data_IF_013908476556
#
_entry.id   IF_013908476556
#
_cell.length_a   1.000
_cell.length_b   1.000
_cell.length_c   1.000
_cell.angle_alpha   90.00
_cell.angle_beta   90.00
_cell.angle_gamma   90.00
#
_symmetry.space_group_name_H-M   'P 1'
#
loop_
_entity.id
_entity.type
_entity.pdbx_description
1 polymer ?
#
# COMPACT_ATOMS: atom_id res chain seq x y z
N UNK A 1 17.01 0.93 -13.87
CA UNK A 1 16.56 -0.35 -12.69
C UNK A 1 15.26 -0.57 -13.20
N UNK A 2 14.73 -1.75 -13.95
CA UNK A 2 13.86 -2.06 -14.23
C UNK A 2 12.77 -1.97 -13.29
N UNK A 3 11.97 -0.66 -13.53
CA UNK A 3 10.47 -0.58 -12.71
C UNK A 3 9.95 -1.57 -12.37
N UNK A 4 10.00 -2.28 -11.03
CA UNK A 4 9.21 -3.15 -10.70
C UNK A 4 7.84 -2.79 -10.61
N UNK A 5 6.96 -3.49 -11.89
CA UNK A 5 5.32 -2.80 -12.11
C UNK A 5 5.24 -3.53 -10.73
N UNK A 6 4.53 -2.48 -9.59
CA UNK A 6 4.17 -3.10 -8.40
C UNK A 6 2.67 -3.63 -9.36
N UNK A 7 2.40 -4.86 -8.88
CA UNK A 7 1.45 -5.71 -9.31
C UNK A 7 0.34 -5.32 -8.07
N UNK A 8 -0.37 -4.72 -8.82
CA UNK A 8 -1.85 -4.39 -8.55
C UNK A 8 -2.47 -5.47 -8.31
N UNK A 9 -3.12 -5.90 -6.69
CA UNK A 9 -4.24 -7.09 -7.00
C UNK A 9 -5.17 -6.75 -7.45
N UNK A 10 -6.45 -6.64 -8.45
CA UNK A 10 -7.62 -6.43 -8.60
C UNK A 10 -8.78 -7.19 -7.90
N UNK A 11 -9.52 -6.50 -7.94
CA UNK A 11 -10.93 -7.03 -7.02
C UNK A 11 -10.95 -8.75 -7.36
N UNK A 12 -11.30 -9.21 -8.41
CA UNK A 12 -11.49 -10.52 -8.27
C UNK A 12 -10.24 -11.21 -8.00
N UNK A 13 -8.38 -11.08 -7.91
CA UNK A 13 -7.62 -11.66 -7.46
C UNK A 13 -8.14 -11.74 -5.84
N UNK A 14 -8.71 -10.41 -5.18
CA UNK A 14 -9.05 -10.10 -4.34
C UNK A 14 -9.99 -11.46 -3.90
N UNK A 15 -10.78 -11.24 -4.09
CA UNK A 15 -12.23 -11.99 -4.03
C UNK A 15 -11.76 -14.04 -4.11
N UNK A 16 -10.73 -13.68 -4.83
CA UNK A 16 -9.80 -15.62 -4.79
C UNK A 16 -9.11 -15.51 -3.45
N UNK A 17 -8.47 -14.56 -3.07
CA UNK A 17 -7.51 -14.37 -1.91
C UNK A 17 -8.42 -14.63 -0.22
N UNK A 18 -9.68 -13.63 -0.59
CA UNK A 18 -10.20 -13.27 0.89
C UNK A 18 -11.19 -14.61 0.80
N UNK A 19 -11.80 -15.56 -0.25
CA UNK A 19 -12.18 -16.56 0.07
C UNK A 19 -11.19 -17.90 0.28
N UNK A 20 -10.04 -17.89 0.06
CA UNK A 20 -9.06 -18.87 0.83
C UNK A 20 -9.40 -19.27 2.21
N UNK A 21 -9.25 -17.74 2.36
CA UNK A 21 -9.21 -17.41 4.19
C UNK A 21 -10.89 -17.23 4.79
N UNK A 22 -11.63 -18.32 3.88
CA UNK A 22 -13.43 -17.99 4.45
C UNK A 22 -14.21 -16.76 4.38
N UNK A 23 -13.42 -15.54 3.74
CA UNK A 23 -14.28 -14.52 3.85
C UNK A 23 -14.15 -14.32 2.60
N UNK A 24 -16.33 -14.29 2.40
CA UNK A 24 -16.75 -14.41 1.24
C UNK A 24 -16.98 -12.94 0.63
N UNK A 25 -16.63 -11.95 -0.35
CA UNK A 25 -17.34 -11.01 -0.45
C UNK A 25 -17.54 -10.77 -2.32
N UNK A 26 -18.16 -9.88 -2.81
CA UNK A 26 -18.81 -9.67 -3.69
C UNK A 26 -17.73 -8.55 -4.55
N UNK A 27 -18.21 -8.06 -5.79
CA UNK A 27 -17.32 -7.21 -6.78
C UNK A 27 -16.68 -6.11 -5.47
N UNK A 28 -18.11 -4.96 -5.04
CA UNK A 28 -18.21 -4.07 -4.73
C UNK A 28 -17.03 -3.98 -3.45
N UNK A 29 -17.62 -4.84 -2.15
CA UNK A 29 -17.07 -5.22 -1.47
C UNK A 29 -15.10 -5.51 -1.51
N UNK A 30 -15.02 -6.17 -2.14
CA UNK A 30 -13.42 -6.37 -2.56
C UNK A 30 -13.13 -5.33 -3.38
N UNK A 31 -13.17 -4.83 -4.04
CA UNK A 31 -13.33 -3.26 -4.80
C UNK A 31 -13.07 -1.87 -3.62
N UNK A 32 -13.92 -2.05 -2.37
CA UNK A 32 -13.87 -1.30 -1.27
C UNK A 32 -12.82 -1.08 -0.06
N UNK A 33 -12.67 -3.26 -0.18
CA UNK A 33 -11.49 -3.24 0.81
C UNK A 33 -9.75 -3.12 -0.15
N UNK A 34 -9.97 -2.66 -1.15
CA UNK A 34 -8.69 -2.82 -1.98
C UNK A 34 -8.31 -1.46 -1.80
N UNK A 35 -9.34 -0.34 -2.02
CA UNK A 35 -9.07 1.01 -1.63
C UNK A 35 -8.83 1.69 -0.69
N UNK A 36 -8.91 0.76 0.57
CA UNK A 36 -9.18 1.23 1.85
C UNK A 36 -7.41 0.40 2.07
N UNK A 37 -7.05 0.07 1.31
CA UNK A 37 -5.55 -1.06 1.75
C UNK A 37 -4.39 -0.08 0.98
N UNK A 38 -5.00 0.17 -0.53
CA UNK A 38 -3.65 1.24 -1.02
C UNK A 38 -4.04 2.65 -0.51
N UNK A 39 -4.81 3.12 0.16
CA UNK A 39 -4.90 4.02 0.78
C UNK A 39 -4.20 4.09 2.24
N UNK A 40 -4.48 3.28 3.00
CA UNK A 40 -3.40 3.15 3.81
C UNK A 40 -1.99 2.72 3.74
N UNK A 41 -1.43 2.28 2.35
CA UNK A 41 -0.23 1.96 2.24
C UNK A 41 0.65 3.63 1.22
N UNK A 42 -0.46 4.18 1.22
CA UNK A 42 0.26 5.20 0.63
C UNK A 42 0.35 6.27 1.54
N UNK A 43 -0.38 5.67 3.02
CA UNK A 43 -0.14 7.03 4.24
C UNK A 43 1.07 6.26 4.61
N UNK A 44 1.48 5.14 5.07
CA UNK A 44 2.55 4.50 5.66
C UNK A 44 4.16 4.70 4.74
N UNK A 45 4.08 4.72 3.34
CA UNK A 45 5.18 5.31 2.60
C UNK A 45 5.36 6.23 2.43
N UNK A 46 4.41 7.33 2.28
CA UNK A 46 4.57 8.68 2.33
C UNK A 46 5.11 9.46 4.23
N UNK A 47 4.87 8.90 4.91
CA UNK A 47 5.09 8.86 6.08
C UNK A 47 6.67 8.26 6.56
N UNK A 48 6.76 7.47 5.27
CA UNK A 48 8.52 7.05 5.88
C UNK A 48 9.03 7.65 4.94
N UNK A 49 8.82 8.01 4.24
CA UNK A 49 9.94 8.75 3.18
C UNK A 49 9.66 10.09 3.74
N UNK A 50 8.80 10.65 4.27
CA UNK A 50 8.84 12.08 5.17
C UNK A 50 10.05 12.23 5.88
N UNK A 51 10.05 10.87 7.07
CA UNK A 51 10.73 10.71 8.29
C UNK A 51 12.20 10.57 7.57
N UNK A 52 12.67 10.26 6.67
CA UNK A 52 14.23 9.85 6.18
C UNK A 52 14.66 11.44 5.43
N UNK A 53 13.81 11.96 5.29
CA UNK A 53 14.03 13.49 4.66
C UNK A 53 14.34 14.16 6.01
N UNK A 54 13.54 14.25 6.44
CA UNK A 54 13.71 15.11 7.76
C UNK A 54 14.92 14.48 8.44
N UNK A 55 15.65 13.20 8.43
CA UNK A 55 16.37 12.70 8.99
C UNK A 55 17.78 13.07 8.51
N UNK A 56 17.77 13.16 7.37
CA UNK A 56 18.89 13.27 6.33
C UNK A 56 19.14 15.33 6.19
N UNK A 57 18.04 16.05 6.72
CA UNK A 57 17.89 17.45 7.23
C UNK A 57 18.78 17.50 8.35
N UNK A 58 18.42 17.05 9.26
CA UNK A 58 18.85 17.38 10.57
C UNK A 58 20.70 16.85 10.77
N UNK A 59 21.26 16.15 9.87
CA UNK A 59 22.61 15.71 9.92
C UNK A 59 23.10 16.96 8.93
N UNK A 60 22.78 17.80 8.37
CA UNK A 60 23.04 18.77 7.43
C UNK A 60 23.53 19.79 8.31
N UNK A 61 22.48 20.28 9.39
CA UNK A 61 22.68 21.61 10.07
C UNK A 61 23.27 21.98 11.59
N UNK A 62 23.78 19.99 11.02
CA UNK A 62 24.98 19.99 12.98
C UNK A 62 26.04 19.97 12.24
N UNK A 63 26.71 20.44 10.92
CA UNK A 63 28.06 19.94 10.74
C UNK A 63 28.47 21.84 9.82
#
# INVERSE_FOLDING_TARGET
MEDEKLIRITPDKAIELLQKDGIYVNMEEAQIILDFLYSMANIVVEQFVSRQSDAITAINEKK
#
